data_IF_578871418822
#
_entry.id   IF_578871418822
#
_cell.length_a   1.000
_cell.length_b   1.000
_cell.length_c   1.000
_cell.angle_alpha   90.00
_cell.angle_beta   90.00
_cell.angle_gamma   90.00
#
_symmetry.space_group_name_H-M   'P 1'
#
loop_
_entity.id
_entity.type
_entity.pdbx_description
1 polymer ?
#
# COMPACT_ATOMS: atom_id res chain seq x y z
N UNK A 1 14.22 -45.30 -32.44
CA UNK A 1 14.09 -44.94 -33.95
C UNK A 1 12.97 -43.94 -33.87
N UNK A 2 13.26 -42.59 -33.75
CA UNK A 2 12.32 -41.80 -33.72
C UNK A 2 11.42 -41.62 -34.55
N UNK A 3 10.19 -41.80 -34.93
CA UNK A 3 9.04 -41.45 -35.81
C UNK A 3 9.42 -39.76 -36.20
N UNK A 4 9.97 -39.58 -37.53
CA UNK A 4 9.29 -38.16 -38.44
C UNK A 4 8.18 -37.96 -38.27
N UNK A 5 7.80 -36.68 -37.59
CA UNK A 5 6.47 -37.01 -38.63
C UNK A 5 6.34 -35.91 -39.71
N UNK A 6 5.77 -36.63 -40.51
CA UNK A 6 5.52 -36.31 -41.87
C UNK A 6 4.40 -35.32 -41.48
N UNK A 7 5.20 -34.14 -41.86
CA UNK A 7 4.30 -32.96 -42.13
C UNK A 7 4.01 -32.71 -42.89
N UNK A 8 2.65 -32.34 -43.25
CA UNK A 8 1.56 -32.71 -44.62
C UNK A 8 1.77 -30.70 -44.91
N UNK A 9 2.58 -30.26 -45.39
CA UNK A 9 1.98 -29.13 -45.77
C UNK A 9 0.52 -28.66 -46.04
N UNK A 10 -0.05 -27.88 -46.06
CA UNK A 10 -1.31 -27.68 -46.45
C UNK A 10 -1.38 -27.39 -47.88
N UNK A 11 -1.91 -28.01 -49.05
CA UNK A 11 -1.75 -27.83 -50.13
C UNK A 11 -1.74 -26.01 -51.01
N UNK A 12 -0.50 -26.11 -51.10
CA UNK A 12 -0.51 -24.70 -51.64
C UNK A 12 -0.39 -24.54 -53.55
N UNK A 13 -1.23 -24.44 -53.80
CA UNK A 13 -1.85 -24.21 -55.40
C UNK A 13 -0.45 -23.94 -56.21
N UNK A 14 0.07 -25.33 -56.53
CA UNK A 14 1.06 -25.13 -57.62
C UNK A 14 0.70 -24.81 -58.78
N UNK A 15 0.77 -23.47 -58.99
CA UNK A 15 1.06 -22.56 -60.48
C UNK A 15 1.61 -23.49 -62.13
N UNK A 16 2.53 -24.84 -61.45
CA UNK A 16 3.17 -25.28 -62.53
C UNK A 16 3.78 -24.56 -63.74
N UNK A 17 4.40 -23.37 -63.26
CA UNK A 17 5.33 -22.65 -64.22
C UNK A 17 6.00 -23.06 -64.83
N UNK A 18 7.09 -23.88 -63.97
CA UNK A 18 8.13 -24.42 -63.77
C UNK A 18 8.11 -25.89 -63.36
N UNK A 19 8.82 -27.14 -63.66
CA UNK A 19 8.73 -27.89 -63.16
C UNK A 19 9.65 -27.81 -61.90
N UNK A 20 8.97 -28.73 -60.35
CA UNK A 20 9.59 -28.91 -58.89
C UNK A 20 11.13 -29.39 -59.53
N UNK A 21 12.15 -29.15 -58.61
CA UNK A 21 13.17 -30.55 -58.85
C UNK A 21 12.87 -31.62 -58.23
N UNK A 22 13.19 -32.67 -58.64
CA UNK A 22 12.88 -34.01 -57.99
C UNK A 22 13.58 -33.67 -56.39
N UNK A 23 12.60 -34.19 -55.29
CA UNK A 23 12.73 -34.06 -54.16
C UNK A 23 13.86 -34.88 -53.40
N UNK A 24 14.28 -35.92 -54.31
CA UNK A 24 15.41 -36.25 -54.07
C UNK A 24 16.92 -36.49 -54.39
N UNK A 25 16.86 -35.18 -55.47
CA UNK A 25 18.39 -34.49 -55.76
C UNK A 25 18.47 -33.17 -55.12
N UNK A 26 17.36 -32.89 -54.75
CA UNK A 26 17.56 -30.96 -54.41
C UNK A 26 17.18 -31.35 -53.10
N UNK A 27 17.18 -31.69 -52.12
CA UNK A 27 16.53 -32.05 -50.79
C UNK A 27 17.36 -30.90 -49.42
N UNK A 28 18.05 -29.91 -49.95
CA UNK A 28 18.36 -28.96 -49.18
C UNK A 28 17.69 -27.91 -49.48
N UNK A 29 16.74 -27.58 -50.74
CA UNK A 29 15.57 -26.75 -51.11
C UNK A 29 14.53 -26.81 -50.08
N UNK A 30 14.06 -28.09 -49.75
CA UNK A 30 12.88 -28.62 -48.87
C UNK A 30 13.23 -28.53 -47.75
N UNK A 31 14.62 -28.20 -47.03
CA UNK A 31 14.97 -29.06 -45.98
C UNK A 31 15.03 -27.19 -44.73
N UNK A 32 14.77 -26.20 -45.55
CA UNK A 32 14.90 -25.02 -44.56
C UNK A 32 13.95 -24.54 -44.09
N UNK A 33 12.69 -24.87 -44.70
CA UNK A 33 11.01 -24.49 -43.98
C UNK A 33 11.38 -25.60 -43.23
N UNK A 34 11.77 -26.60 -42.88
CA UNK A 34 11.76 -27.20 -42.16
C UNK A 34 12.37 -26.88 -40.70
N UNK A 35 13.62 -26.22 -41.02
CA UNK A 35 14.72 -25.66 -39.85
C UNK A 35 13.73 -24.31 -39.09
N UNK A 36 13.25 -23.59 -40.35
CA UNK A 36 12.47 -22.38 -39.39
C UNK A 36 11.36 -22.94 -37.91
N UNK A 37 10.77 -24.45 -38.42
CA UNK A 37 9.73 -24.50 -37.71
C UNK A 37 10.14 -24.70 -36.65
N UNK A 38 11.15 -26.06 -36.99
CA UNK A 38 12.03 -26.31 -35.06
C UNK A 38 12.31 -25.17 -34.42
N UNK A 39 13.32 -24.10 -34.72
CA UNK A 39 13.61 -23.21 -34.58
C UNK A 39 12.48 -22.34 -33.52
N UNK A 40 11.43 -22.26 -34.27
CA UNK A 40 10.38 -21.95 -33.99
C UNK A 40 9.63 -22.44 -32.37
N UNK A 41 9.50 -24.13 -32.59
CA UNK A 41 8.91 -24.60 -31.86
C UNK A 41 10.16 -24.62 -30.56
N UNK A 42 11.39 -24.58 -30.73
CA UNK A 42 12.29 -24.46 -29.68
C UNK A 42 12.40 -23.22 -28.75
N UNK A 43 12.51 -22.05 -29.66
CA UNK A 43 12.06 -20.98 -29.22
C UNK A 43 10.84 -20.80 -28.23
N UNK A 44 9.50 -21.41 -28.38
CA UNK A 44 8.43 -21.48 -28.01
C UNK A 44 8.62 -22.11 -26.61
N UNK A 45 9.08 -23.27 -26.50
CA UNK A 45 9.20 -24.02 -25.35
C UNK A 45 10.53 -23.42 -24.27
N UNK A 46 11.30 -22.84 -24.94
CA UNK A 46 12.29 -22.22 -23.98
C UNK A 46 11.65 -20.74 -23.47
N UNK A 47 10.80 -19.99 -23.77
CA UNK A 47 9.60 -19.12 -23.98
C UNK A 47 8.80 -19.12 -22.68
N UNK A 48 8.14 -20.53 -23.01
CA UNK A 48 7.07 -21.01 -21.72
C UNK A 48 7.96 -21.90 -20.57
N UNK A 49 8.93 -22.28 -20.77
CA UNK A 49 9.41 -22.58 -19.49
C UNK A 49 9.93 -21.82 -18.88
N UNK A 50 10.37 -20.82 -19.20
CA UNK A 50 11.19 -19.50 -18.06
C UNK A 50 9.81 -18.95 -17.73
N UNK A 51 8.80 -18.70 -18.35
CA UNK A 51 7.10 -18.11 -18.02
C UNK A 51 6.74 -18.89 -17.06
N UNK A 52 6.73 -20.36 -17.02
CA UNK A 52 6.57 -21.42 -15.55
C UNK A 52 7.21 -20.90 -14.46
N UNK A 53 8.69 -21.22 -14.63
CA UNK A 53 9.78 -20.55 -13.89
C UNK A 53 9.63 -19.48 -13.19
N UNK A 54 9.06 -18.90 -13.67
CA UNK A 54 9.06 -17.14 -12.90
C UNK A 54 7.62 -17.37 -12.02
N UNK A 55 6.59 -17.96 -12.70
CA UNK A 55 4.97 -17.66 -12.07
C UNK A 55 5.29 -18.94 -10.81
N UNK A 56 6.11 -19.78 -10.44
CA UNK A 56 6.21 -20.61 -9.71
C UNK A 56 6.86 -19.61 -8.51
N UNK A 57 8.23 -19.02 -9.00
CA UNK A 57 9.18 -18.54 -8.41
C UNK A 57 8.07 -17.13 -7.39
N UNK A 58 7.20 -16.32 -8.17
CA UNK A 58 6.19 -15.44 -7.50
C UNK A 58 5.26 -16.34 -6.74
N UNK A 59 5.11 -17.45 -6.61
CA UNK A 59 3.85 -18.14 -5.71
C UNK A 59 4.43 -18.34 -4.56
N UNK A 60 5.87 -18.94 -4.99
CA UNK A 60 6.74 -19.40 -3.25
C UNK A 60 6.97 -18.16 -2.68
N UNK A 61 7.29 -17.08 -3.35
CA UNK A 61 7.52 -15.72 -3.00
C UNK A 61 6.45 -15.23 -1.98
N UNK A 62 5.26 -15.46 -2.38
CA UNK A 62 3.93 -14.97 -1.84
C UNK A 62 3.70 -15.33 -0.59
N UNK A 63 3.84 -16.87 -0.50
CA UNK A 63 3.64 -17.68 0.97
C UNK A 63 4.85 -16.95 2.45
N UNK A 64 5.52 -16.58 0.95
CA UNK A 64 7.11 -16.86 2.42
C UNK A 64 6.39 -14.70 3.08
N UNK A 65 6.45 -14.01 1.79
CA UNK A 65 5.78 -12.56 2.31
C UNK A 65 4.41 -12.89 3.21
N UNK A 66 3.33 -13.71 3.01
CA UNK A 66 2.52 -13.48 3.88
C UNK A 66 2.57 -14.37 5.06
N UNK A 67 3.29 -15.30 5.39
CA UNK A 67 4.34 -15.53 6.43
C UNK A 67 4.95 -14.54 6.91
N UNK A 68 5.61 -13.95 6.47
CA UNK A 68 6.02 -12.76 7.40
C UNK A 68 5.20 -11.62 7.36
N UNK A 69 4.57 -11.19 6.91
CA UNK A 69 3.53 -10.14 7.29
C UNK A 69 2.60 -10.36 8.31
N UNK A 70 2.48 -11.90 8.14
CA UNK A 70 1.60 -12.52 9.84
C UNK A 70 2.63 -12.21 10.84
N UNK A 71 3.57 -12.75 10.66
CA UNK A 71 4.69 -12.40 12.16
C UNK A 71 5.00 -11.15 12.32
N UNK A 72 5.07 -10.09 11.42
CA UNK A 72 4.78 -8.96 11.99
C UNK A 72 3.99 -8.09 12.05
N UNK A 73 2.84 -8.49 12.12
CA UNK A 73 1.14 -8.03 12.55
C UNK A 73 1.39 -8.64 13.36
N UNK A 74 1.18 -9.64 13.99
CA UNK A 74 0.41 -10.20 15.48
C UNK A 74 1.69 -11.32 15.86
N UNK A 75 3.17 -10.81 15.55
CA UNK A 75 4.22 -11.14 16.26
C UNK A 75 4.32 -12.01 16.94
N UNK A 76 5.57 -13.15 17.64
CA UNK A 76 5.20 -14.55 18.36
C UNK A 76 4.51 -14.31 19.17
N UNK A 77 3.39 -15.59 19.10
CA UNK A 77 2.44 -15.83 19.88
C UNK A 77 1.60 -14.34 20.39
N UNK A 78 0.97 -14.37 19.07
CA UNK A 78 0.09 -13.12 19.09
C UNK A 78 -0.02 -12.01 20.00
N UNK A 79 1.13 -11.22 20.90
CA UNK A 79 1.10 -10.78 21.90
C UNK A 79 2.11 -9.15 21.84
N UNK A 80 2.87 -9.68 20.72
CA UNK A 80 3.80 -8.26 20.49
C UNK A 80 4.05 -8.15 19.01
N UNK A 81 3.90 -6.88 18.50
CA UNK A 81 4.11 -6.84 16.84
C UNK A 81 4.67 -5.52 17.05
N UNK A 82 5.78 -5.79 15.60
CA UNK A 82 6.41 -5.01 15.47
C UNK A 82 6.04 -3.47 14.56
N UNK A 83 5.13 -3.82 14.18
CA UNK A 83 4.14 -2.74 13.55
C UNK A 83 3.82 -1.81 14.67
N UNK A 84 3.52 -2.42 16.22
CA UNK A 84 3.78 -0.89 17.08
C UNK A 84 4.49 -0.37 17.68
N UNK A 85 5.74 -0.86 17.54
CA UNK A 85 7.01 -0.40 17.83
C UNK A 85 7.30 1.03 16.89
N UNK A 86 6.93 2.00 16.97
CA UNK A 86 6.98 3.14 16.16
C UNK A 86 8.27 3.53 17.27
N UNK A 87 9.45 3.45 16.22
CA UNK A 87 10.41 3.83 16.60
C UNK A 87 10.65 5.63 16.38
N UNK A 88 10.23 6.08 17.36
CA UNK A 88 10.60 7.98 17.07
C UNK A 88 12.27 8.03 17.72
N UNK A 89 12.89 8.24 17.04
CA UNK A 89 14.55 9.30 17.21
C UNK A 89 13.92 10.31 18.56
N UNK A 90 13.73 10.63 19.72
CA UNK A 90 13.53 12.09 20.13
C UNK A 90 14.58 11.48 21.44
N UNK A 91 15.00 12.17 21.92
CA UNK A 91 16.52 12.53 22.82
C UNK A 91 15.09 12.59 23.80
N UNK A 92 15.31 12.04 24.96
CA UNK A 92 14.28 12.11 26.13
C UNK A 92 13.98 13.55 26.90
N UNK A 93 15.01 14.53 26.87
CA UNK A 93 14.61 15.66 26.90
C UNK A 93 13.73 16.39 25.87
N UNK A 94 13.73 16.06 24.67
CA UNK A 94 12.88 16.81 23.67
C UNK A 94 11.21 16.50 24.10
N UNK A 95 10.90 15.12 24.34
CA UNK A 95 9.76 15.16 25.55
C UNK A 95 9.34 15.58 26.38
N UNK A 96 10.04 15.92 27.27
CA UNK A 96 9.36 16.71 28.72
C UNK A 96 9.48 18.02 28.01
N UNK A 97 10.35 18.65 26.96
CA UNK A 97 10.44 20.31 26.71
C UNK A 97 8.61 19.97 26.02
N UNK A 98 8.83 19.42 24.52
CA UNK A 98 7.51 19.09 24.03
C UNK A 98 5.97 18.32 24.97
N UNK A 99 6.10 18.40 26.60
CA UNK A 99 4.89 18.32 26.90
C UNK A 99 4.73 19.82 27.61
N UNK A 100 5.66 20.38 28.18
CA UNK A 100 5.83 21.36 28.80
C UNK A 100 5.21 22.53 27.71
N UNK A 101 5.84 22.61 26.63
CA UNK A 101 4.83 23.91 25.67
C UNK A 101 3.78 22.87 25.32
N UNK A 102 2.76 22.19 25.58
CA UNK A 102 1.67 22.10 25.18
C UNK A 102 1.11 22.19 26.52
N UNK A 103 1.62 22.04 27.67
CA UNK A 103 1.22 22.67 28.87
C UNK A 103 0.68 24.00 29.40
N UNK A 104 2.17 24.46 28.26
CA UNK A 104 1.85 26.26 28.70
C UNK A 104 0.78 26.74 27.44
N UNK A 105 0.73 25.79 26.24
CA UNK A 105 -0.12 26.13 25.17
C UNK A 105 -1.84 26.29 25.75
N UNK A 106 -2.16 25.15 26.52
CA UNK A 106 -3.05 25.19 27.13
C UNK A 106 -3.73 26.40 28.54
N UNK A 107 -2.97 26.57 28.74
CA UNK A 107 -3.02 27.61 29.89
C UNK A 107 -2.97 29.02 29.49
N UNK A 108 -2.76 29.00 27.81
CA UNK A 108 -2.82 30.37 27.75
C UNK A 108 -4.29 30.93 26.73
N UNK A 109 -4.96 31.96 27.59
CA UNK A 109 -6.22 32.41 27.09
C UNK A 109 -5.82 33.75 26.86
N UNK A 110 -6.92 34.12 25.38
CA UNK A 110 -6.50 35.42 24.67
C UNK A 110 -7.25 36.39 26.35
N UNK A 111 -7.19 37.61 25.86
CA UNK A 111 -7.29 38.98 27.09
C UNK A 111 -9.21 39.15 26.30
N UNK A 112 -9.87 39.77 26.95
CA UNK A 112 -11.12 39.68 27.26
C UNK A 112 -12.38 38.91 26.89
N UNK A 113 -11.98 38.14 26.10
CA UNK A 113 -12.69 36.89 25.70
C UNK A 113 -13.60 36.83 24.73
N UNK A 114 -14.63 36.69 24.68
CA UNK A 114 -15.89 37.08 23.59
C UNK A 114 -16.51 38.58 23.87
N UNK A 115 -17.50 39.02 23.55
CA UNK A 115 -17.89 40.59 23.29
C UNK A 115 -19.57 40.38 23.97
N UNK A 116 -19.52 40.93 25.40
CA UNK A 116 -20.61 40.76 26.11
C UNK A 116 -22.12 40.95 25.42
N UNK A 117 -21.59 41.94 24.01
CA UNK A 117 -23.50 42.37 23.96
C UNK A 117 -24.01 40.70 23.30
N UNK A 118 -22.99 40.01 22.72
CA UNK A 118 -23.87 39.15 21.84
C UNK A 118 -24.57 38.03 22.89
N UNK A 119 -23.98 38.09 24.53
CA UNK A 119 -24.54 37.65 25.40
C UNK A 119 -25.85 38.05 25.70
N UNK A 120 -26.88 37.21 26.67
CA UNK A 120 -28.36 37.36 27.32
C UNK A 120 -27.96 38.29 27.94
N UNK A 121 -28.65 39.26 27.90
CA UNK A 121 -28.62 40.43 29.18
C UNK A 121 -29.77 40.78 29.76
N UNK A 122 -29.26 40.95 31.34
CA UNK A 122 -29.82 40.33 32.19
C UNK A 122 -30.81 41.27 32.44
N UNK A 123 -31.59 42.58 31.86
CA UNK A 123 -32.62 43.24 31.67
C UNK A 123 -34.02 42.64 31.05
N UNK A 124 -33.29 41.90 29.79
CA UNK A 124 -34.16 40.89 29.36
C UNK A 124 -34.98 39.53 30.04
N UNK A 125 -33.70 39.24 30.82
CA UNK A 125 -33.94 38.08 32.09
C UNK A 125 -35.06 38.39 32.93
N UNK A 126 -35.06 39.74 33.10
CA UNK A 126 -35.77 40.58 34.62
C UNK A 126 -37.62 40.58 33.87
N UNK A 127 -37.69 40.86 32.76
CA UNK A 127 -38.84 41.49 31.68
C UNK A 127 -39.42 39.99 31.91
N UNK A 128 -38.62 38.90 31.84
CA UNK A 128 -39.13 37.64 31.47
C UNK A 128 -39.50 36.37 32.90
N UNK A 129 -39.41 37.29 33.70
CA UNK A 129 -39.86 37.03 35.04
C UNK A 129 -38.75 36.14 35.62
N UNK A 130 -37.40 36.65 35.44
CA UNK A 130 -35.96 35.63 36.29
C UNK A 130 -35.40 36.66 36.91
N UNK A 131 -35.62 36.46 37.97
CA UNK A 131 -34.38 37.41 39.33
C UNK A 131 -32.78 36.59 39.20
N UNK A 132 -32.06 37.31 38.83
CA UNK A 132 -30.50 37.10 38.40
C UNK A 132 -29.85 37.56 39.77
N UNK A 133 -28.87 36.30 40.08
CA UNK A 133 -28.36 36.99 41.18
C UNK A 133 -26.60 37.18 40.55
N UNK A 134 -25.97 38.33 41.22
CA UNK A 134 -24.96 39.14 41.31
C UNK A 134 -24.12 38.37 42.01
N UNK A 135 -22.93 37.33 40.90
CA UNK A 135 -22.23 36.30 42.25
C UNK A 135 -20.72 37.35 42.05
N UNK A 136 -20.26 37.19 43.16
CA UNK A 136 -18.65 38.14 42.69
C UNK A 136 -17.60 37.08 42.58
N UNK A 137 -16.68 37.69 41.99
CA UNK A 137 -14.98 37.54 41.50
C UNK A 137 -14.86 36.24 42.74
N UNK A 138 -14.42 34.54 41.82
CA UNK A 138 -13.69 34.01 42.60
C UNK A 138 -12.37 34.29 42.50
N UNK A 139 -11.49 34.91 43.37
CA UNK A 139 -9.91 34.87 43.33
C UNK A 139 -9.22 33.85 43.49
N UNK A 140 -9.99 32.72 44.19
CA UNK A 140 -8.85 31.44 44.97
C UNK A 140 -8.63 30.24 43.71
N UNK A 141 -9.24 30.58 42.87
CA UNK A 141 -9.17 29.81 41.83
C UNK A 141 -8.12 29.59 41.31
N UNK A 142 -6.94 28.32 40.95
CA UNK A 142 -5.68 28.45 40.19
C UNK A 142 -6.06 27.44 39.21
N UNK A 143 -6.17 27.58 37.79
CA UNK A 143 -6.03 26.63 36.54
C UNK A 143 -4.70 25.82 36.39
N UNK A 144 -4.96 24.56 36.18
CA UNK A 144 -4.22 23.81 35.95
C UNK A 144 -4.54 22.82 34.99
N UNK A 145 -3.25 22.20 34.36
CA UNK A 145 -3.09 21.27 33.16
C UNK A 145 -4.31 20.18 33.05
N UNK A 146 -4.79 19.57 32.58
CA UNK A 146 -5.47 18.05 32.63
C UNK A 146 -4.54 17.31 32.44
N UNK A 147 -4.66 15.45 32.49
CA UNK A 147 -3.97 14.38 32.13
C UNK A 147 -3.59 14.31 30.83
N UNK A 148 -2.02 14.27 30.71
CA UNK A 148 -1.32 14.37 29.29
C UNK A 148 -2.43 13.58 27.96
N UNK A 149 -3.01 12.88 28.28
CA UNK A 149 -4.12 12.11 27.84
C UNK A 149 -5.32 12.69 26.86
N UNK A 150 -5.10 13.89 27.71
CA UNK A 150 -6.23 15.06 26.92
C UNK A 150 -5.27 16.01 26.23
N UNK A 151 -4.11 16.21 26.09
CA UNK A 151 -3.50 16.97 25.24
C UNK A 151 -2.55 16.35 24.48
N UNK A 152 -3.64 16.39 22.81
CA UNK A 152 -3.76 16.08 21.85
C UNK A 152 -3.34 16.92 20.44
#
# INVERSE_FOLDING_TARGET
MSKLLEFKISNVVNLKLWPNPRTTIIANIYFFGYCEIELHIQGIKEVSAIYCRCSWRLFVTKLIVDGVVKSFIFGENRRTCDLIIGQWRKIVRDEDIQQQFLEMRYLIELPAGDDPLVKTSDYLQHDLGFTTFQDELQHNVIKRVPHDKYML
#
